data_IF_991032225260
#
_entry.id   IF_991032225260
#
_cell.length_a   1.000
_cell.length_b   1.000
_cell.length_c   1.000
_cell.angle_alpha   90.00
_cell.angle_beta   90.00
_cell.angle_gamma   90.00
#
_symmetry.space_group_name_H-M   'P 1'
#
loop_
_entity.id
_entity.type
_entity.pdbx_description
1 polymer ?
#
# COMPACT_ATOMS: atom_id res chain seq x y z
N UNK A 1 12.55 -23.98 -22.37
CA UNK A 1 12.86 -22.69 -21.08
C UNK A 1 11.46 -22.67 -20.07
N UNK A 2 11.55 -22.95 -19.29
CA UNK A 2 10.15 -23.48 -18.26
C UNK A 2 10.30 -22.76 -16.93
N UNK A 3 12.02 -22.14 -16.39
CA UNK A 3 12.29 -21.97 -14.93
C UNK A 3 11.42 -21.37 -14.44
N UNK A 4 11.06 -19.96 -14.95
CA UNK A 4 10.77 -18.51 -14.63
C UNK A 4 9.39 -18.79 -13.90
N UNK A 5 8.72 -19.12 -14.60
CA UNK A 5 7.21 -19.53 -14.03
C UNK A 5 7.13 -20.24 -12.74
N UNK A 6 8.02 -21.28 -12.22
CA UNK A 6 8.09 -22.08 -10.57
C UNK A 6 8.48 -21.22 -10.14
N UNK A 7 9.45 -20.34 -10.24
CA UNK A 7 10.22 -19.59 -9.14
C UNK A 7 9.05 -18.14 -9.02
N UNK A 8 8.64 -17.83 -9.33
CA UNK A 8 7.18 -16.45 -9.39
C UNK A 8 6.46 -16.70 -8.53
N UNK A 9 5.70 -18.65 -8.49
CA UNK A 9 4.75 -18.99 -8.33
C UNK A 9 5.20 -19.61 -6.58
N UNK A 10 6.84 -19.68 -6.40
CA UNK A 10 7.58 -20.36 -4.94
C UNK A 10 7.04 -18.85 -4.32
N UNK A 11 7.75 -17.89 -5.34
CA UNK A 11 8.01 -17.11 -4.15
C UNK A 11 6.64 -15.95 -3.66
N UNK A 12 5.60 -16.22 -4.75
CA UNK A 12 4.39 -15.47 -4.41
C UNK A 12 3.94 -16.48 -3.08
N UNK A 13 4.01 -17.23 -3.59
CA UNK A 13 3.69 -18.56 -2.35
C UNK A 13 4.13 -18.07 -0.89
N UNK A 14 5.47 -17.79 -0.93
CA UNK A 14 5.94 -17.52 0.36
C UNK A 14 5.74 -16.51 0.41
N UNK A 15 5.48 -15.16 -0.42
CA UNK A 15 5.09 -13.91 0.34
C UNK A 15 4.06 -13.45 0.62
N UNK A 16 2.80 -14.89 0.18
CA UNK A 16 1.70 -14.86 0.54
C UNK A 16 1.62 -15.40 2.09
N UNK A 17 2.15 -16.81 2.15
CA UNK A 17 2.46 -16.99 3.52
C UNK A 17 2.93 -16.56 4.54
N UNK A 18 3.61 -15.58 4.17
CA UNK A 18 4.22 -14.74 5.31
C UNK A 18 3.45 -13.12 5.90
N UNK A 19 2.71 -12.84 4.49
CA UNK A 19 2.56 -11.72 4.93
C UNK A 19 1.05 -12.65 5.59
N UNK A 20 0.12 -13.62 5.17
CA UNK A 20 -0.67 -13.99 5.95
C UNK A 20 -1.05 -14.13 7.39
N UNK A 21 0.59 -14.83 7.64
CA UNK A 21 1.16 -15.00 9.04
C UNK A 21 1.31 -13.57 10.01
N UNK A 22 2.16 -12.56 9.47
CA UNK A 22 1.89 -11.15 9.96
C UNK A 22 0.52 -10.67 9.98
N UNK A 23 -0.69 -10.51 9.86
CA UNK A 23 -1.82 -10.29 9.26
C UNK A 23 -2.67 -10.94 10.57
N UNK A 24 -2.27 -12.06 10.47
CA UNK A 24 -3.06 -13.01 11.37
C UNK A 24 -2.64 -12.87 13.10
N UNK A 25 -1.45 -12.95 13.15
CA UNK A 25 -0.85 -11.96 14.67
C UNK A 25 -1.15 -10.64 14.72
N UNK A 26 -1.04 -9.99 14.11
CA UNK A 26 -1.25 -8.36 14.31
C UNK A 26 -2.93 -8.17 14.95
N UNK A 27 -4.11 -8.98 13.79
CA UNK A 27 -5.47 -8.81 14.33
C UNK A 27 -5.63 -9.51 15.34
N UNK A 28 -5.02 -10.67 15.72
CA UNK A 28 -4.72 -11.22 16.72
C UNK A 28 -4.37 -10.28 17.92
N UNK A 29 -3.46 -10.02 17.85
CA UNK A 29 -2.80 -9.26 19.16
C UNK A 29 -3.76 -8.40 19.26
N UNK A 30 -4.08 -7.20 18.29
CA UNK A 30 -5.16 -6.01 18.82
C UNK A 30 -6.07 -6.69 19.38
N UNK A 31 -6.62 -7.78 18.94
CA UNK A 31 -7.68 -8.00 19.60
C UNK A 31 -7.68 -8.45 20.91
N UNK A 32 -6.64 -8.84 21.24
CA UNK A 32 -5.85 -9.14 22.66
C UNK A 32 -5.49 -8.33 23.42
N UNK A 33 -5.15 -7.21 22.84
CA UNK A 33 -5.24 -5.91 23.57
C UNK A 33 -6.55 -5.59 23.86
N UNK A 34 -7.09 -5.46 23.16
CA UNK A 34 -8.59 -4.84 22.87
C UNK A 34 -9.50 -5.69 24.26
N UNK A 35 -9.48 -6.99 24.64
CA UNK A 35 -10.02 -7.52 25.36
C UNK A 35 -9.26 -7.82 26.57
N UNK A 36 -8.43 -6.76 26.89
CA UNK A 36 -7.26 -6.68 28.23
C UNK A 36 -6.41 -8.14 28.27
N UNK A 37 -6.38 -9.20 27.39
CA UNK A 37 -6.14 -10.70 27.75
C UNK A 37 -4.72 -10.46 27.39
N UNK A 38 -3.78 -9.61 26.67
CA UNK A 38 -2.46 -9.65 26.65
C UNK A 38 -1.83 -10.22 27.40
N UNK A 39 -0.96 -11.31 27.27
CA UNK A 39 -0.27 -11.58 27.96
C UNK A 39 1.03 -12.61 27.43
N UNK A 40 2.06 -12.73 28.56
CA UNK A 40 3.50 -13.20 27.74
C UNK A 40 2.94 -14.71 26.98
N UNK A 41 2.11 -15.73 27.29
CA UNK A 41 1.56 -16.54 26.80
C UNK A 41 0.70 -16.29 25.58
N UNK A 42 -0.68 -16.07 26.00
CA UNK A 42 -0.86 -15.69 24.97
C UNK A 42 -0.48 -15.31 23.56
N UNK A 43 0.52 -14.06 23.44
CA UNK A 43 1.36 -13.82 22.19
C UNK A 43 2.06 -15.16 22.11
N UNK A 44 2.56 -15.81 22.48
CA UNK A 44 3.24 -16.78 22.15
C UNK A 44 2.28 -17.97 21.36
N UNK A 45 1.15 -18.13 21.91
CA UNK A 45 0.07 -19.03 21.76
C UNK A 45 -0.55 -18.50 20.34
N UNK A 46 -0.49 -17.20 20.01
CA UNK A 46 -0.90 -16.25 18.95
C UNK A 46 -0.27 -16.61 18.25
N UNK A 47 1.41 -16.69 18.08
CA UNK A 47 2.50 -16.91 17.04
C UNK A 47 2.24 -18.21 16.35
N UNK A 48 2.10 -18.98 17.40
CA UNK A 48 2.09 -20.19 17.37
C UNK A 48 0.75 -21.17 16.56
N UNK A 49 -0.18 -20.29 16.67
CA UNK A 49 -1.74 -20.71 16.00
C UNK A 49 -1.89 -20.00 14.80
N UNK A 50 -1.31 -18.43 14.37
CA UNK A 50 -0.94 -17.80 13.09
C UNK A 50 -0.29 -18.66 12.13
N UNK A 51 1.10 -19.54 12.67
CA UNK A 51 1.80 -20.19 11.94
C UNK A 51 1.61 -21.39 11.39
N UNK A 52 0.62 -22.04 12.44
CA UNK A 52 -0.06 -23.05 11.71
C UNK A 52 -1.00 -23.22 10.74
N UNK A 53 -2.02 -21.75 10.83
CA UNK A 53 -3.19 -21.41 10.32
C UNK A 53 -2.42 -20.79 8.83
N UNK A 54 -1.42 -20.15 8.69
CA UNK A 54 -0.73 -19.86 7.48
C UNK A 54 -0.69 -20.71 6.41
N UNK A 55 0.74 -21.34 7.36
CA UNK A 55 1.02 -23.19 6.51
C UNK A 55 -0.32 -24.01 6.43
N UNK A 56 -1.16 -24.22 6.94
CA UNK A 56 -2.70 -25.11 6.31
C UNK A 56 -3.18 -23.69 5.36
N UNK A 57 -3.49 -22.68 5.34
CA UNK A 57 -3.87 -21.77 4.18
C UNK A 57 -2.84 -21.99 3.28
N UNK A 58 -1.55 -21.88 3.52
CA UNK A 58 -0.66 -21.76 2.27
C UNK A 58 -0.33 -23.47 1.23
N UNK A 59 -1.21 -24.67 1.98
CA UNK A 59 -1.05 -25.59 1.02
C UNK A 59 -2.12 -25.73 -0.02
N UNK A 60 -3.40 -24.98 0.94
CA UNK A 60 -4.48 -25.08 -0.05
C UNK A 60 -4.56 -23.90 -1.06
N UNK A 61 -3.68 -22.80 -1.15
CA UNK A 61 -3.58 -21.81 -2.20
C UNK A 61 -3.21 -22.59 -3.53
N UNK A 62 -3.90 -23.09 -4.80
CA UNK A 62 -3.62 -23.11 -5.44
C UNK A 62 -3.73 -22.12 -5.73
N UNK A 63 -2.47 -21.47 -7.08
CA UNK A 63 -2.36 -21.12 -7.77
C UNK A 63 -3.12 -20.58 -8.67
N UNK A 64 -4.05 -19.34 -8.27
CA UNK A 64 -4.84 -19.12 -9.45
C UNK A 64 -4.48 -18.94 -10.67
N UNK A 65 -5.28 -19.54 -11.88
CA UNK A 65 -4.73 -19.12 -13.16
C UNK A 65 -4.66 -17.53 -13.54
N UNK A 66 -3.57 -17.09 -14.35
CA UNK A 66 -3.25 -16.08 -14.31
C UNK A 66 -4.57 -15.35 -15.04
N UNK A 67 -5.38 -14.50 -13.99
CA UNK A 67 -6.29 -13.60 -15.21
C UNK A 67 -5.84 -12.99 -15.73
N UNK A 68 -5.67 -12.89 -16.98
CA UNK A 68 -5.67 -11.76 -17.87
C UNK A 68 -6.54 -10.95 -17.21
N UNK A 69 -4.89 -9.98 -16.92
CA UNK A 69 -5.69 -8.15 -16.77
C UNK A 69 -6.03 -7.88 -17.77
N UNK A 70 -7.28 -7.72 -17.95
CA UNK A 70 -7.65 -6.95 -19.06
C UNK A 70 -6.93 -5.53 -18.89
N UNK A 71 -6.13 -4.98 -19.97
CA UNK A 71 -5.49 -4.17 -20.05
C UNK A 71 -6.77 -2.98 -20.10
N UNK A 72 -7.01 -2.36 -19.20
CA UNK A 72 -7.90 -1.46 -19.02
C UNK A 72 -7.82 -0.39 -20.65
N UNK A 73 -9.24 -0.10 -20.91
CA UNK A 73 -9.05 0.65 -22.36
C UNK A 73 -8.60 1.82 -22.01
N UNK A 74 -7.27 1.81 -22.82
CA UNK A 74 -6.75 3.27 -22.80
C UNK A 74 -7.75 4.26 -23.08
N UNK A 75 -7.68 5.93 -22.26
CA UNK A 75 -8.66 6.57 -22.26
C UNK A 75 -8.32 6.70 -24.16
N UNK A 76 -9.57 7.00 -24.73
CA UNK A 76 -9.63 7.61 -26.35
C UNK A 76 -9.86 8.96 -26.04
N UNK A 77 -8.53 9.66 -26.64
CA UNK A 77 -8.14 10.73 -26.60
C UNK A 77 -8.93 11.50 -27.69
N UNK A 78 -9.90 12.02 -27.88
CA UNK A 78 -10.63 12.03 -28.94
C UNK A 78 -12.37 12.77 -28.49
N UNK A 79 -12.47 13.80 -28.32
CA UNK A 79 -13.55 14.97 -28.49
C UNK A 79 -13.45 15.87 -27.50
N UNK A 80 -12.56 17.15 -27.78
CA UNK A 80 -13.09 18.55 -27.60
C UNK A 80 -12.40 19.48 -28.17
N UNK A 81 -11.85 19.35 -29.52
CA UNK A 81 -11.89 20.93 -30.03
C UNK A 81 -13.13 21.97 -30.26
N UNK A 82 -12.15 23.12 -30.02
CA UNK A 82 -12.82 24.62 -29.94
C UNK A 82 -13.84 24.93 -28.60
N UNK A 83 -13.69 26.00 -27.92
CA UNK A 83 -13.00 27.25 -28.81
C UNK A 83 -13.14 28.12 -26.93
N UNK A 84 -11.97 29.15 -26.94
CA UNK A 84 -11.94 30.58 -27.44
C UNK A 84 -11.01 31.10 -26.17
N UNK A 85 -10.46 32.16 -26.43
CA UNK A 85 -9.58 32.82 -27.05
C UNK A 85 -8.02 33.34 -26.63
N UNK A 86 -6.82 33.55 -27.08
CA UNK A 86 -5.77 34.33 -26.16
C UNK A 86 -5.55 34.54 -25.11
N UNK A 87 -4.27 34.63 -24.46
CA UNK A 87 -4.12 35.94 -23.21
C UNK A 87 -3.08 36.80 -24.15
N UNK A 88 -3.81 37.90 -23.68
CA UNK A 88 -2.96 39.17 -23.86
C UNK A 88 -1.73 39.49 -23.05
N UNK A 89 -0.65 40.11 -23.66
CA UNK A 89 0.48 40.51 -22.92
C UNK A 89 0.40 41.11 -22.22
N UNK A 90 0.86 40.98 -20.46
CA UNK A 90 0.89 41.91 -19.70
C UNK A 90 2.21 42.20 -19.46
N UNK A 91 2.53 43.46 -19.75
CA UNK A 91 4.09 43.74 -19.36
C UNK A 91 4.60 43.99 -18.54
N UNK A 92 6.15 43.38 -18.24
CA UNK A 92 7.08 43.59 -16.83
C UNK A 92 7.53 44.87 -16.63
N UNK A 93 7.42 44.90 -15.24
CA UNK A 93 8.24 45.97 -14.48
C UNK A 93 8.02 45.38 -12.89
N UNK A 94 8.72 45.48 -11.56
CA UNK A 94 10.50 45.71 -11.71
C UNK A 94 10.17 45.52 -9.63
N UNK A 95 11.69 45.23 -9.86
CA UNK A 95 11.83 44.04 -8.49
C UNK A 95 12.07 45.16 -7.57
N UNK A 96 11.39 44.92 -6.19
CA UNK A 96 11.99 45.95 -5.02
C UNK A 96 12.45 45.06 -3.87
N UNK A 97 13.59 44.92 -3.60
CA UNK A 97 14.42 44.05 -2.46
C UNK A 97 14.42 44.39 -0.40
N UNK A 98 14.15 43.33 0.10
CA UNK A 98 14.35 43.79 1.64
C UNK A 98 13.15 44.16 2.44
N UNK A 99 12.98 43.48 3.34
CA UNK A 99 13.93 43.19 4.76
C UNK A 99 13.30 42.59 5.63
N UNK A 100 14.06 41.48 5.92
CA UNK A 100 13.73 40.81 7.47
C UNK A 100 12.26 40.50 8.23
N UNK A 101 12.13 39.82 9.22
CA UNK A 101 11.99 39.54 10.48
C UNK A 101 10.31 40.01 11.22
N UNK A 102 9.73 38.94 11.42
CA UNK A 102 9.28 39.29 13.10
C UNK A 102 8.45 37.79 13.48
N UNK A 103 7.62 37.43 14.36
CA UNK A 103 8.35 36.48 15.27
C UNK A 103 7.96 35.37 16.03
N UNK A 104 8.82 34.59 16.60
CA UNK A 104 8.41 33.73 17.69
C UNK A 104 7.56 34.22 18.67
N UNK A 105 5.95 33.71 18.63
CA UNK A 105 5.92 33.62 20.22
C UNK A 105 4.97 32.45 20.77
N UNK A 106 5.48 31.88 22.02
CA UNK A 106 4.78 30.81 22.69
C UNK A 106 4.62 31.07 23.94
N UNK A 107 3.27 31.02 24.79
CA UNK A 107 2.95 31.17 25.74
C UNK A 107 2.96 32.43 26.67
N UNK A 108 1.88 32.47 27.21
CA UNK A 108 1.79 32.06 28.40
C UNK A 108 0.49 33.19 29.19
#
# INVERSE_FOLDING_TARGET
>A
MSKSTSAIKKAAKKAAKKNLQASLFTTLQELSLSLGVESKKNTKEILKASKKLAKKIAKEIKPAAPVKTAEAPAPDQAAAAQAVPAPAKAPAAKPVASKAKAPKAEAK
#
